data_IF_109085780053
#
_entry.id   IF_109085780053
#
_cell.length_a   1.000
_cell.length_b   1.000
_cell.length_c   1.000
_cell.angle_alpha   90.00
_cell.angle_beta   90.00
_cell.angle_gamma   90.00
#
_symmetry.space_group_name_H-M   'P 1'
#
loop_
_entity.id
_entity.type
_entity.pdbx_description
1 polymer ?
#
# COMPACT_ATOMS: atom_id res chain seq x y z
N UNK A 1 -5.07 -19.55 -33.56
CA UNK A 1 -6.37 -18.93 -33.99
C UNK A 1 -7.52 -20.32 -34.05
N UNK A 2 -7.19 -21.49 -34.51
CA UNK A 2 -7.87 -22.85 -34.98
C UNK A 2 -8.39 -23.10 -33.41
N UNK A 3 -7.77 -22.99 -32.36
CA UNK A 3 -8.64 -22.74 -31.09
C UNK A 3 -9.49 -22.35 -30.48
N UNK A 4 -9.64 -20.58 -31.31
CA UNK A 4 -10.09 -19.95 -30.83
C UNK A 4 -11.55 -19.67 -31.64
N UNK A 5 -11.15 -20.38 -32.90
CA UNK A 5 -12.59 -20.97 -33.62
C UNK A 5 -13.53 -22.34 -32.99
N UNK A 6 -12.64 -23.17 -32.55
CA UNK A 6 -13.32 -24.44 -32.40
C UNK A 6 -14.07 -24.10 -30.64
N UNK A 7 -13.12 -23.01 -30.03
CA UNK A 7 -13.39 -23.03 -29.04
C UNK A 7 -14.72 -22.45 -28.86
N UNK A 8 -15.03 -21.37 -29.20
CA UNK A 8 -16.71 -20.70 -29.04
C UNK A 8 -17.71 -21.17 -29.55
N UNK A 9 -17.32 -22.21 -30.91
CA UNK A 9 -18.34 -23.03 -31.36
C UNK A 9 -19.10 -24.05 -29.93
N UNK A 10 -17.57 -25.00 -29.72
CA UNK A 10 -17.83 -26.06 -28.52
C UNK A 10 -18.44 -25.40 -27.44
N UNK A 11 -17.98 -24.38 -26.74
CA UNK A 11 -18.63 -23.53 -25.53
C UNK A 11 -19.71 -23.33 -25.49
N UNK A 12 -20.33 -22.80 -27.22
CA UNK A 12 -22.36 -22.32 -27.24
C UNK A 12 -22.89 -23.63 -27.03
N UNK A 13 -22.40 -24.63 -27.59
CA UNK A 13 -23.12 -26.13 -27.39
C UNK A 13 -22.93 -26.76 -26.12
N UNK A 14 -22.25 -26.26 -25.49
CA UNK A 14 -22.00 -27.10 -23.73
C UNK A 14 -23.20 -26.45 -22.90
N UNK A 15 -23.12 -24.89 -22.86
CA UNK A 15 -23.48 -23.73 -22.14
C UNK A 15 -24.88 -23.62 -22.32
N UNK A 16 -25.66 -24.02 -23.49
CA UNK A 16 -26.61 -23.84 -24.15
C UNK A 16 -27.63 -24.68 -24.59
N UNK A 17 -28.28 -26.04 -23.80
CA UNK A 17 -28.36 -26.87 -24.36
C UNK A 17 -30.05 -26.73 -24.97
N UNK A 18 -30.68 -25.50 -24.53
CA UNK A 18 -31.93 -25.04 -25.50
C UNK A 18 -31.63 -23.92 -25.78
N UNK A 19 -31.76 -23.72 -27.78
CA UNK A 19 -31.73 -22.89 -28.18
C UNK A 19 -32.79 -21.43 -27.55
N UNK A 20 -32.77 -20.35 -27.62
CA UNK A 20 -34.12 -19.74 -27.50
C UNK A 20 -34.36 -19.28 -29.12
N UNK A 21 -35.24 -19.02 -29.58
CA UNK A 21 -35.66 -18.75 -30.66
C UNK A 21 -36.05 -17.07 -30.60
N UNK A 22 -35.43 -16.02 -31.23
CA UNK A 22 -35.27 -14.72 -30.96
C UNK A 22 -36.21 -14.70 -32.31
N UNK A 23 -37.10 -13.81 -31.92
CA UNK A 23 -38.31 -13.63 -33.61
C UNK A 23 -37.89 -11.95 -33.35
N UNK A 24 -36.98 -11.55 -34.03
CA UNK A 24 -36.75 -10.08 -34.61
C UNK A 24 -36.41 -9.60 -36.19
N UNK A 25 -37.60 -8.55 -36.40
CA UNK A 25 -37.21 -8.16 -37.69
C UNK A 25 -35.71 -8.54 -38.23
N UNK A 26 -35.87 -8.53 -39.36
CA UNK A 26 -34.11 -8.55 -40.22
C UNK A 26 -33.19 -7.50 -40.30
N UNK A 27 -33.99 -6.19 -39.66
CA UNK A 27 -33.08 -4.66 -39.87
C UNK A 27 -31.99 -5.53 -38.07
N UNK A 28 -33.34 -6.11 -36.75
CA UNK A 28 -32.48 -5.91 -35.66
C UNK A 28 -31.73 -7.01 -35.57
N UNK A 29 -31.98 -8.02 -36.15
CA UNK A 29 -30.85 -8.94 -36.54
C UNK A 29 -29.43 -9.32 -37.23
N UNK A 30 -29.47 -8.16 -37.65
CA UNK A 30 -28.28 -7.83 -39.09
C UNK A 30 -27.64 -6.50 -37.79
N UNK A 31 -28.25 -5.81 -37.30
CA UNK A 31 -27.63 -4.46 -36.50
C UNK A 31 -25.91 -4.52 -36.30
N UNK A 32 -25.88 -5.85 -35.23
CA UNK A 32 -24.43 -6.13 -35.07
C UNK A 32 -23.35 -6.25 -35.96
N UNK A 33 -23.82 -7.04 -36.96
CA UNK A 33 -23.16 -6.93 -38.10
C UNK A 33 -22.71 -5.67 -38.64
N UNK A 34 -23.34 -4.97 -38.92
CA UNK A 34 -23.37 -3.20 -39.23
C UNK A 34 -22.94 -2.47 -38.67
N UNK A 35 -23.08 -2.46 -37.21
CA UNK A 35 -22.19 -2.03 -36.69
C UNK A 35 -20.38 -2.21 -36.49
N UNK A 36 -20.05 -3.55 -36.66
CA UNK A 36 -19.13 -3.56 -36.58
C UNK A 36 -18.27 -3.57 -38.10
N UNK A 37 -18.93 -3.61 -39.41
CA UNK A 37 -18.28 -2.81 -40.64
C UNK A 37 -18.44 -1.56 -40.05
N UNK A 38 -19.47 -0.58 -39.80
CA UNK A 38 -18.81 0.74 -39.99
C UNK A 38 -18.00 1.72 -38.98
N UNK A 39 -17.89 0.17 -37.57
CA UNK A 39 -16.92 0.58 -37.32
C UNK A 39 -15.01 0.07 -37.60
N UNK A 40 -15.35 -0.71 -38.46
CA UNK A 40 -13.82 -0.76 -38.89
C UNK A 40 -13.52 0.15 -39.92
N UNK A 41 -14.40 0.82 -40.92
CA UNK A 41 -14.74 1.83 -42.12
C UNK A 41 -14.24 2.65 -41.83
N UNK A 42 -14.98 3.41 -40.49
CA UNK A 42 -14.46 4.28 -39.72
C UNK A 42 -12.89 4.30 -38.96
N UNK A 43 -12.57 3.68 -38.53
CA UNK A 43 -11.10 2.97 -38.14
C UNK A 43 -10.21 3.21 -39.42
N UNK A 44 -10.51 2.63 -40.38
CA UNK A 44 -9.56 2.82 -41.34
C UNK A 44 -9.21 4.18 -42.08
N UNK A 45 -10.45 4.62 -42.30
CA UNK A 45 -10.32 6.33 -42.37
C UNK A 45 -9.72 6.88 -41.46
N UNK A 46 -10.02 6.36 -40.00
CA UNK A 46 -9.64 7.55 -39.50
C UNK A 46 -7.52 7.13 -39.12
N UNK A 47 -7.15 5.84 -39.75
CA UNK A 47 -5.93 5.32 -39.63
C UNK A 47 -5.10 6.08 -40.85
N UNK A 48 -5.68 6.85 -41.86
CA UNK A 48 -4.96 7.42 -43.14
C UNK A 48 -5.51 8.68 -42.96
N UNK A 49 -5.40 9.63 -41.95
CA UNK A 49 -5.00 10.62 -41.39
C UNK A 49 -3.38 10.83 -41.16
N UNK A 50 -2.93 11.49 -42.04
CA UNK A 50 -1.43 11.72 -41.61
C UNK A 50 -1.45 12.73 -40.16
N UNK A 51 -0.44 12.21 -39.79
CA UNK A 51 0.60 13.20 -38.56
C UNK A 51 0.90 14.60 -38.67
N UNK A 52 0.75 14.99 -39.59
CA UNK A 52 0.93 16.34 -40.46
C UNK A 52 -0.14 17.43 -40.36
N UNK A 53 -1.39 17.16 -39.97
CA UNK A 53 -2.43 18.16 -39.91
C UNK A 53 -2.58 18.56 -38.45
N UNK A 54 -2.75 20.03 -38.51
CA UNK A 54 -3.78 20.24 -37.00
C UNK A 54 -4.39 19.94 -36.47
N UNK A 55 -4.03 18.87 -35.65
CA UNK A 55 -5.45 18.20 -35.17
C UNK A 55 -6.79 18.55 -34.81
N UNK A 56 -7.69 17.80 -35.16
CA UNK A 56 -9.05 18.29 -34.89
C UNK A 56 -9.60 18.37 -33.92
N UNK A 57 -8.92 17.14 -32.60
CA UNK A 57 -9.13 16.73 -31.28
C UNK A 57 -8.53 18.37 -30.27
N UNK A 58 -7.50 18.89 -31.06
CA UNK A 58 -6.63 19.98 -29.88
C UNK A 58 -8.43 21.22 -30.21
N UNK A 59 -8.80 21.22 -30.76
CA UNK A 59 -10.03 22.14 -31.00
C UNK A 59 -11.14 21.87 -29.62
N UNK A 60 -11.38 20.47 -29.78
CA UNK A 60 -11.87 19.64 -28.24
C UNK A 60 -11.32 19.32 -27.47
N UNK A 61 -10.18 19.87 -27.13
CA UNK A 61 -9.28 20.05 -25.94
C UNK A 61 -9.38 19.21 -24.81
N UNK A 62 -10.27 19.81 -24.07
CA UNK A 62 -10.82 19.57 -22.67
C UNK A 62 -11.90 18.31 -22.75
N UNK A 63 -12.40 17.63 -23.84
CA UNK A 63 -12.99 16.60 -24.00
C UNK A 63 -12.49 15.28 -24.54
N UNK A 64 -11.32 15.99 -25.55
CA UNK A 64 -10.19 14.96 -25.32
C UNK A 64 -9.16 14.24 -24.27
N UNK A 65 -9.25 14.88 -23.62
CA UNK A 65 -8.44 15.07 -22.41
C UNK A 65 -9.25 14.08 -21.74
N UNK A 66 -10.54 14.82 -21.21
CA UNK A 66 -11.03 13.58 -20.39
C UNK A 66 -11.66 12.12 -20.48
N UNK A 67 -11.78 12.34 -22.22
CA UNK A 67 -12.14 10.88 -22.49
C UNK A 67 -10.68 10.15 -22.44
N UNK A 68 -9.05 11.02 -22.37
CA UNK A 68 -8.15 9.80 -22.56
C UNK A 68 -7.72 9.72 -20.96
N UNK A 69 -7.90 10.33 -20.34
CA UNK A 69 -7.76 10.41 -18.87
C UNK A 69 -8.40 9.42 -17.74
N UNK A 70 -9.10 8.45 -18.99
CA UNK A 70 -10.35 7.58 -18.46
C UNK A 70 -11.64 8.09 -17.39
N UNK A 71 -11.84 9.41 -18.03
CA UNK A 71 -12.62 10.12 -17.14
C UNK A 71 -12.19 10.31 -15.42
N UNK A 72 -11.21 10.68 -15.37
CA UNK A 72 -10.22 10.30 -14.01
C UNK A 72 -10.35 9.81 -13.20
N UNK A 73 -10.84 8.54 -13.29
CA UNK A 73 -11.07 7.31 -12.92
C UNK A 73 -9.88 6.85 -11.79
N UNK A 74 -8.98 6.76 -12.22
CA UNK A 74 -7.82 7.07 -11.62
C UNK A 74 -7.36 7.68 -10.43
N UNK A 75 -7.50 9.19 -10.58
CA UNK A 75 -7.48 9.90 -9.53
C UNK A 75 -8.39 9.61 -8.42
N UNK A 76 -9.56 9.97 -8.91
CA UNK A 76 -10.68 9.37 -7.80
C UNK A 76 -10.49 8.33 -7.35
N UNK A 77 -10.15 7.17 -7.69
CA UNK A 77 -10.17 6.01 -6.97
C UNK A 77 -8.51 6.03 -5.83
N UNK A 78 -7.65 6.97 -6.30
CA UNK A 78 -6.44 6.89 -5.61
C UNK A 78 -6.21 8.07 -4.58
N UNK A 79 -6.84 9.11 -4.70
CA UNK A 79 -7.51 10.71 -3.89
C UNK A 79 -7.84 10.03 -2.43
N UNK A 80 -7.29 10.05 -1.45
CA UNK A 80 -7.48 10.52 0.10
C UNK A 80 -7.10 8.98 0.72
N UNK A 81 -6.65 7.63 0.03
CA UNK A 81 -6.96 6.61 0.43
C UNK A 81 -5.45 6.52 1.30
N UNK A 82 -4.03 7.31 0.42
CA UNK A 82 -3.28 6.60 0.93
C UNK A 82 -3.01 7.49 2.28
N UNK A 83 -3.04 9.18 2.15
CA UNK A 83 -3.30 10.02 3.44
C UNK A 83 -3.73 9.24 4.77
N UNK A 84 -4.94 8.85 4.80
CA UNK A 84 -5.39 8.18 6.01
C UNK A 84 -4.52 6.73 6.79
N UNK A 85 -3.99 5.69 5.36
CA UNK A 85 -3.38 4.87 6.24
C UNK A 85 -1.33 5.82 6.49
N UNK A 86 -1.25 6.62 5.81
CA UNK A 86 0.47 6.88 6.33
C UNK A 86 0.04 7.81 7.69
N UNK A 87 -1.06 8.41 7.92
CA UNK A 87 -1.24 9.04 9.11
C UNK A 87 -1.58 8.06 10.51
N UNK A 88 -2.33 7.11 9.94
CA UNK A 88 -2.51 6.01 11.25
C UNK A 88 -0.89 5.24 11.41
N UNK A 89 -0.39 5.32 10.54
CA UNK A 89 1.47 4.52 9.79
C UNK A 89 1.87 5.28 11.33
N UNK A 90 2.08 6.30 10.83
CA UNK A 90 2.55 7.43 11.77
C UNK A 90 2.34 7.72 13.27
N UNK A 91 1.60 7.59 13.53
CA UNK A 91 1.24 6.88 15.24
C UNK A 91 1.35 6.01 15.74
N UNK A 92 1.50 4.71 14.76
CA UNK A 92 1.69 3.57 15.49
C UNK A 92 2.93 3.61 15.59
N UNK A 93 4.05 4.17 15.09
CA UNK A 93 4.97 4.08 15.31
C UNK A 93 5.51 4.97 15.82
N UNK A 94 5.05 6.18 16.50
CA UNK A 94 5.34 7.07 17.50
C UNK A 94 5.00 6.11 18.77
N UNK A 95 3.59 5.93 18.80
CA UNK A 95 3.21 5.02 20.33
C UNK A 95 3.81 3.43 20.64
N UNK A 96 4.03 2.81 19.37
CA UNK A 96 4.07 1.52 19.85
C UNK A 96 5.62 1.50 19.91
N UNK A 97 6.21 1.50 19.00
CA UNK A 97 7.82 1.04 18.87
C UNK A 97 8.68 1.98 19.49
N UNK A 98 8.71 3.50 19.38
CA UNK A 98 9.41 4.81 19.98
C UNK A 98 8.75 4.89 21.26
N UNK A 99 7.26 4.41 21.27
CA UNK A 99 6.35 4.61 23.05
C UNK A 99 6.55 3.15 24.05
N UNK A 100 6.10 2.78 23.85
CA UNK A 100 5.44 1.83 24.60
C UNK A 100 6.81 0.17 24.54
N UNK A 101 7.16 0.10 23.05
CA UNK A 101 8.26 -0.78 23.43
C UNK A 101 9.94 -0.49 24.21
N UNK A 102 9.90 1.16 23.61
CA UNK A 102 11.57 1.30 24.50
C UNK A 102 11.07 1.76 26.17
N UNK A 103 9.63 1.33 26.47
CA UNK A 103 9.55 1.82 27.97
C UNK A 103 9.05 0.43 28.87
N UNK A 104 8.66 -0.28 28.00
CA UNK A 104 8.64 -1.84 28.56
C UNK A 104 10.09 -2.69 28.15
N UNK A 105 10.66 -2.19 27.37
CA UNK A 105 12.23 -2.76 26.53
C UNK A 105 13.49 -2.38 27.53
N UNK A 106 14.68 -1.88 26.58
CA UNK A 106 15.93 -1.35 26.78
C UNK A 106 16.25 -0.04 28.03
N UNK A 107 15.74 0.86 27.32
CA UNK A 107 16.00 2.09 28.13
C UNK A 107 15.50 2.60 29.52
N UNK A 108 14.04 1.62 29.76
CA UNK A 108 13.86 1.17 31.39
C UNK A 108 14.03 0.31 31.84
N UNK A 109 14.79 -0.61 31.40
CA UNK A 109 15.48 -1.52 32.22
C UNK A 109 16.89 -1.04 32.45
N UNK A 110 17.76 -0.27 31.33
CA UNK A 110 18.69 0.07 31.79
C UNK A 110 18.50 1.14 33.08
N UNK A 111 18.04 2.17 32.49
CA UNK A 111 17.92 3.40 34.40
C UNK A 111 17.55 2.31 35.25
N UNK A 112 16.81 1.23 35.37
CA UNK A 112 16.61 0.79 36.62
C UNK A 112 17.77 -0.12 37.02
N UNK A 113 18.57 -0.73 36.01
CA UNK A 113 19.87 -1.41 36.17
C UNK A 113 21.14 -0.21 37.19
N UNK A 114 20.99 0.73 36.18
CA UNK A 114 22.04 1.94 36.57
C UNK A 114 21.74 2.18 37.58
N UNK A 115 20.04 2.58 38.17
CA UNK A 115 19.70 3.18 40.06
C UNK A 115 19.88 2.20 40.58
N UNK A 116 19.84 0.89 40.54
CA UNK A 116 20.51 -0.39 41.65
C UNK A 116 21.76 -0.33 41.92
N UNK A 117 22.97 -0.42 40.50
CA UNK A 117 24.02 -0.55 41.13
C UNK A 117 24.86 0.98 41.70
N UNK A 118 24.08 2.13 41.49
CA UNK A 118 24.92 3.31 42.49
C UNK A 118 24.30 3.29 43.51
N UNK A 119 23.04 2.88 43.96
CA UNK A 119 22.39 2.32 45.22
C UNK A 119 23.70 1.24 46.05
N UNK A 120 24.23 0.19 44.84
CA UNK A 120 25.62 -0.81 45.81
C UNK A 120 26.30 -0.45 45.96
N UNK A 121 26.36 0.24 45.13
CA UNK A 121 27.61 1.51 45.35
C UNK A 121 28.10 1.91 46.83
N UNK A 122 27.15 2.78 46.95
CA UNK A 122 26.95 3.70 48.22
C UNK A 122 27.20 2.46 48.95
N UNK A 123 26.40 1.44 49.18
CA UNK A 123 26.16 0.27 50.37
C UNK A 123 27.50 -0.30 50.76
N UNK A 124 28.44 -0.73 49.24
CA UNK A 124 29.93 -0.83 49.50
C UNK A 124 30.60 -0.02 49.89
N UNK A 125 30.77 1.17 50.00
CA UNK A 125 31.67 1.75 50.32
C UNK A 125 31.52 2.50 51.67
N UNK A 126 30.27 2.59 52.06
CA UNK A 126 29.93 2.03 53.54
C UNK A 126 30.42 1.20 54.73
N UNK A 127 30.02 0.05 53.96
CA UNK A 127 31.33 -1.23 54.48
C UNK A 127 32.23 -1.13 54.73
N UNK A 128 32.73 -0.69 53.45
CA UNK A 128 34.45 -0.61 53.91
C UNK A 128 34.66 0.68 54.53
N UNK A 129 34.14 1.87 54.59
CA UNK A 129 34.26 2.67 55.58
C UNK A 129 34.62 1.98 57.32
N UNK A 130 32.91 1.55 57.39
CA UNK A 130 33.30 0.74 58.89
C UNK A 130 34.51 -0.16 58.79
N UNK A 131 34.52 -1.06 58.26
CA UNK A 131 35.69 -2.07 58.24
C UNK A 131 36.96 -1.41 58.83
N UNK A 132 37.36 -0.29 58.00
CA UNK A 132 38.69 1.06 57.95
C UNK A 132 38.66 1.31 59.44
N UNK A 133 37.32 1.43 60.14
CA UNK A 133 37.57 2.33 61.23
C UNK A 133 37.54 1.18 62.38
N UNK A 134 37.06 -0.07 61.99
CA UNK A 134 37.78 -0.77 63.19
C UNK A 134 38.83 -1.46 63.12
N UNK A 135 39.25 -1.50 61.92
CA UNK A 135 41.10 -1.84 61.89
C UNK A 135 41.92 -0.86 62.56
N UNK A 136 41.40 0.60 62.42
CA UNK A 136 42.62 1.66 62.99
C UNK A 136 42.76 1.40 64.52
N UNK A 137 40.65 1.01 65.17
CA UNK A 137 40.77 0.66 66.72
C UNK A 137 41.83 -0.38 67.09
N UNK A 138 41.40 -1.33 66.06
CA UNK A 138 42.23 -2.25 66.77
C UNK A 138 43.84 -2.15 66.81
N UNK A 139 44.26 -1.59 65.61
CA UNK A 139 45.94 -0.83 65.61
C UNK A 139 46.11 0.25 66.95
N UNK A 140 45.45 0.50 67.24
CA UNK A 140 44.98 1.76 68.59
C UNK A 140 45.69 0.68 69.50
N UNK A 141 44.64 -0.33 69.72
CA UNK A 141 44.78 -1.29 70.93
C UNK A 141 45.78 -1.90 71.12
N UNK A 142 46.90 -2.60 70.11
CA UNK A 142 47.87 -2.75 69.95
C UNK A 142 49.02 -2.40 70.42
N UNK A 143 48.99 -0.78 70.36
CA UNK A 143 50.06 0.28 71.09
C UNK A 143 50.21 0.38 72.21
N UNK A 144 48.74 0.03 72.72
CA UNK A 144 48.76 0.23 74.55
C UNK A 144 48.73 -1.07 75.02
#
# INVERSE_FOLDING_TARGET
IFLVIFGGSMLSWLIFPTPYLVCLPIFMKLLVLFCIFMGVMLGYLMSLVSLSDYSKSLKFFNVSYFLGSMWNLHYLSTFGVNYGFLFVGNKYNVLLDQGWSEYFGSQNMFLIIKNKSIYLQKMFLNNLKLFLTLFLIWICLLFF
#
